data_IF_287660409858
#
_entry.id   IF_287660409858
#
_cell.length_a   1.000
_cell.length_b   1.000
_cell.length_c   1.000
_cell.angle_alpha   90.00
_cell.angle_beta   90.00
_cell.angle_gamma   90.00
#
_symmetry.space_group_name_H-M   'P 1'
#
loop_
_entity.id
_entity.type
_entity.pdbx_description
1 polymer ?
#
# COMPACT_ATOMS: atom_id res chain seq x y z
N UNK A 1 21.15 -3.73 -12.80
CA UNK A 1 20.07 -2.10 -12.53
C UNK A 1 20.02 -2.04 -10.71
N UNK A 2 20.72 -0.91 -10.23
CA UNK A 2 21.11 -1.01 -9.03
C UNK A 2 19.38 -0.86 -8.08
N UNK A 3 19.43 -1.23 -7.03
CA UNK A 3 18.13 -0.97 -5.79
C UNK A 3 17.72 0.81 -6.22
N UNK A 4 19.08 1.45 -5.92
CA UNK A 4 19.07 2.85 -5.94
C UNK A 4 17.72 3.95 -6.71
N UNK A 5 18.01 3.03 -8.08
CA UNK A 5 17.05 3.79 -8.45
C UNK A 5 15.84 3.89 -9.14
N UNK A 6 15.03 3.03 -8.10
CA UNK A 6 13.21 2.98 -7.95
C UNK A 6 12.87 3.81 -6.80
N UNK A 7 14.03 4.66 -5.47
CA UNK A 7 13.57 5.23 -5.05
C UNK A 7 13.42 6.97 -5.17
N UNK A 8 13.77 7.28 -6.36
CA UNK A 8 13.26 8.40 -6.88
C UNK A 8 11.96 8.74 -7.72
N UNK A 9 11.75 7.62 -8.08
CA UNK A 9 10.42 7.53 -9.09
C UNK A 9 8.96 7.35 -8.29
N UNK A 10 8.98 7.12 -6.77
CA UNK A 10 7.21 6.81 -6.16
C UNK A 10 6.91 7.68 -5.95
N UNK A 11 6.27 8.92 -6.80
CA UNK A 11 5.39 9.98 -6.24
C UNK A 11 4.22 9.32 -5.51
N UNK A 12 4.13 8.53 -5.13
CA UNK A 12 3.35 8.26 -4.39
C UNK A 12 3.88 8.13 -2.75
N UNK A 13 2.63 9.35 -2.17
CA UNK A 13 2.37 9.58 -1.12
C UNK A 13 1.55 9.13 -0.14
N UNK A 14 1.27 7.31 0.40
CA UNK A 14 0.32 6.90 0.80
C UNK A 14 -0.36 8.25 2.11
N UNK A 15 -1.37 8.48 2.01
CA UNK A 15 -1.88 8.78 3.52
C UNK A 15 -1.44 8.99 4.32
N UNK A 16 -1.45 9.21 5.76
CA UNK A 16 -0.60 9.55 6.78
C UNK A 16 -1.91 8.42 7.79
N UNK A 17 -2.96 8.64 7.47
CA UNK A 17 -4.23 7.82 8.50
C UNK A 17 -4.16 6.40 7.55
N UNK A 18 -3.58 5.72 6.87
CA UNK A 18 -3.30 4.37 6.27
C UNK A 18 -1.58 3.91 7.20
N UNK A 19 -0.96 4.97 7.85
CA UNK A 19 0.41 4.69 7.74
C UNK A 19 0.41 3.89 9.29
N UNK A 20 0.63 2.68 9.48
CA UNK A 20 0.36 2.00 10.73
C UNK A 20 0.80 0.50 10.90
N UNK A 21 0.57 -0.34 11.63
CA UNK A 21 0.13 -1.81 11.70
C UNK A 21 -1.44 -1.98 11.84
N UNK A 22 -1.66 -2.99 11.01
CA UNK A 22 -3.30 -3.62 11.08
C UNK A 22 -3.29 -4.71 11.06
N UNK A 23 -5.13 -5.06 11.84
CA UNK A 23 -5.09 -6.50 11.34
C UNK A 23 -5.51 -6.61 10.41
N UNK A 24 -5.74 -7.69 9.56
CA UNK A 24 -6.42 -7.89 8.29
C UNK A 24 -7.78 -9.02 8.73
N UNK A 25 -9.27 -8.91 8.75
CA UNK A 25 -9.57 -9.93 9.34
C UNK A 25 -9.73 -11.08 8.03
N UNK A 26 -9.68 -12.34 8.86
CA UNK A 26 -9.72 -13.57 8.22
C UNK A 26 -8.30 -14.04 8.05
N UNK A 27 -7.28 -13.31 8.22
CA UNK A 27 -5.68 -13.70 8.34
C UNK A 27 -5.59 -13.42 9.88
N UNK A 28 -4.84 -14.09 10.48
CA UNK A 28 -4.11 -14.65 11.42
C UNK A 28 -2.42 -13.61 11.70
N UNK A 29 -2.65 -12.62 11.02
CA UNK A 29 -1.34 -12.19 10.48
C UNK A 29 -1.44 -10.64 10.46
N UNK A 30 -0.47 -9.79 11.26
CA UNK A 30 -0.61 -8.23 10.90
C UNK A 30 0.29 -7.52 10.05
N UNK A 31 -0.38 -6.58 9.11
CA UNK A 31 -0.15 -6.04 8.39
C UNK A 31 0.79 -4.36 8.33
N UNK A 32 1.51 -4.00 7.70
CA UNK A 32 2.41 -2.70 7.61
C UNK A 32 2.35 -2.24 6.85
N UNK A 33 2.04 -0.82 6.80
CA UNK A 33 1.90 0.66 5.54
C UNK A 33 2.86 1.07 5.95
N UNK A 34 3.72 1.69 5.71
CA UNK A 34 4.80 3.03 5.57
C UNK A 34 4.23 3.95 4.62
N UNK A 35 5.00 4.90 4.42
CA UNK A 35 4.95 5.76 3.69
C UNK A 35 4.62 5.60 1.95
N UNK A 36 5.58 4.56 1.73
CA UNK A 36 5.82 3.96 0.36
C UNK A 36 4.94 2.53 0.34
N UNK A 37 5.25 1.43 0.93
CA UNK A 37 5.20 0.31 1.30
C UNK A 37 4.32 -0.39 1.62
N UNK A 38 3.21 -1.25 1.78
CA UNK A 38 2.55 -2.31 1.91
C UNK A 38 3.16 -3.14 2.11
N UNK A 39 3.55 -4.07 3.48
CA UNK A 39 3.76 -5.42 3.67
C UNK A 39 3.12 -6.48 2.49
N UNK A 40 1.48 -6.75 2.68
CA UNK A 40 0.96 -7.51 1.64
C UNK A 40 0.57 -7.54 0.33
N UNK A 41 1.52 -6.37 -0.65
CA UNK A 41 1.81 -5.61 -1.75
C UNK A 41 2.83 -5.03 -2.64
N UNK A 42 3.61 -4.75 -1.61
CA UNK A 42 4.96 -4.26 -2.13
C UNK A 42 4.93 -2.53 -1.94
N UNK A 43 5.65 -2.08 -3.16
CA UNK A 43 6.03 -0.40 -3.31
C UNK A 43 4.70 -0.04 -3.81
N UNK A 44 4.47 1.17 -3.14
CA UNK A 44 3.63 1.81 -3.94
C UNK A 44 4.23 2.87 -5.25
N UNK A 45 4.07 2.67 -6.63
CA UNK A 45 4.17 3.09 -7.41
C UNK A 45 3.84 5.02 -7.81
N UNK A 46 2.30 5.03 -7.44
CA UNK A 46 1.32 5.96 -7.73
C UNK A 46 0.05 5.76 -6.82
N UNK A 47 -0.32 7.06 -6.22
CA UNK A 47 -1.43 7.74 -5.84
C UNK A 47 -2.37 7.94 -6.71
N UNK A 48 -3.85 7.63 -6.62
CA UNK A 48 -4.65 8.41 -7.85
C UNK A 48 -5.15 9.34 -7.02
N UNK A 49 -4.60 10.74 -7.17
CA UNK A 49 -4.98 12.24 -6.67
C UNK A 49 -5.99 12.18 -6.94
N UNK A 50 -6.78 11.45 -7.41
CA UNK A 50 -8.52 11.70 -7.75
C UNK A 50 -9.15 11.13 -7.10
N UNK A 51 -8.72 10.13 -6.50
CA UNK A 51 -9.38 8.74 -6.24
C UNK A 51 -8.72 8.86 -4.38
N UNK A 52 -9.37 9.45 -3.59
CA UNK A 52 -9.02 9.10 -2.29
C UNK A 52 -8.61 7.66 -1.22
N UNK A 53 -7.67 7.13 -1.20
CA UNK A 53 -7.03 6.24 -0.87
C UNK A 53 -7.06 5.08 -1.81
N UNK A 54 -6.81 5.39 -3.46
CA UNK A 54 -6.55 4.33 -4.39
C UNK A 54 -5.37 4.51 -4.96
N UNK A 55 -4.60 3.48 -4.78
CA UNK A 55 -2.91 3.45 -4.61
C UNK A 55 -2.58 2.43 -6.11
N UNK A 56 -1.43 2.21 -6.38
CA UNK A 56 -0.83 1.10 -7.49
C UNK A 56 -0.12 0.71 -6.68
N UNK A 57 0.19 -0.61 -6.02
CA UNK A 57 0.66 -1.51 -5.98
C UNK A 57 1.77 -2.06 -6.45
N UNK A 58 2.81 -2.21 -6.44
CA UNK A 58 3.72 -3.44 -7.46
C UNK A 58 5.08 -4.44 -6.67
N UNK A 59 4.47 -5.64 -6.09
CA UNK A 59 5.07 -6.87 -5.60
C UNK A 59 6.37 -7.66 -6.60
N UNK A 60 7.49 -7.28 -5.89
CA UNK A 60 8.76 -7.08 -7.23
C UNK A 60 8.91 -8.74 -6.97
N UNK A 61 8.13 -9.79 -6.26
CA UNK A 61 8.39 -10.88 -6.07
C UNK A 61 7.85 -11.78 -6.89
N UNK A 62 6.29 -11.33 -7.00
CA UNK A 62 5.47 -11.86 -8.16
C UNK A 62 5.57 -10.88 -9.46
N UNK A 63 6.51 -9.82 -9.85
CA UNK A 63 6.43 -9.14 -10.90
C UNK A 63 4.76 -8.50 -11.18
N UNK A 64 3.87 -8.16 -10.25
CA UNK A 64 2.51 -7.64 -10.53
C UNK A 64 1.93 -6.66 -10.17
N UNK A 65 1.73 -5.96 -10.60
CA UNK A 65 0.76 -4.60 -10.42
C UNK A 65 -0.76 -4.52 -10.13
N UNK A 66 -1.10 -3.57 -8.63
CA UNK A 66 -1.86 -4.11 -8.46
C UNK A 66 -2.93 -2.94 -7.88
N UNK A 67 -4.19 -2.41 -8.25
CA UNK A 67 -4.93 -1.52 -7.81
C UNK A 67 -5.31 -1.37 -6.75
N UNK A 68 -5.30 -0.73 -5.71
CA UNK A 68 -5.69 -1.11 -4.00
C UNK A 68 -6.51 0.37 -3.42
N UNK A 69 -7.62 -0.02 -2.93
CA UNK A 69 -8.61 1.20 -2.77
C UNK A 69 -8.72 0.50 -1.41
N UNK A 70 -8.23 1.04 -0.17
CA UNK A 70 -8.64 1.35 0.93
C UNK A 70 -10.11 2.11 1.71
N UNK A 71 -10.24 1.34 2.62
CA UNK A 71 -11.87 1.58 3.09
C UNK A 71 -11.61 1.85 4.75
N UNK A 72 -11.08 2.42 5.22
CA UNK A 72 -10.83 2.87 6.58
C UNK A 72 -12.55 2.61 7.29
N UNK A 73 -12.53 1.71 7.85
CA UNK A 73 -14.24 2.38 8.88
C UNK A 73 -13.96 1.74 10.11
N UNK A 74 -12.88 1.15 10.15
CA UNK A 74 -12.64 0.50 11.89
C UNK A 74 -11.00 1.37 12.90
N UNK A 75 -11.04 1.81 13.86
CA UNK A 75 -9.52 2.09 14.41
C UNK A 75 -8.51 1.39 14.26
N UNK A 76 -8.79 -0.09 14.43
CA UNK A 76 -7.80 -1.10 14.61
C UNK A 76 -7.68 -2.05 13.16
N UNK A 77 -8.74 -1.67 12.27
CA UNK A 77 -8.53 -2.82 10.91
C UNK A 77 -8.97 -1.84 9.89
N UNK A 78 -8.10 -2.28 9.26
CA UNK A 78 -7.94 -1.75 7.52
C UNK A 78 -8.53 -2.55 6.79
N UNK A 79 -10.02 -2.61 5.85
CA UNK A 79 -10.08 -3.24 4.63
C UNK A 79 -9.67 -2.39 3.81
N UNK A 80 -9.43 -3.30 2.57
CA UNK A 80 -9.15 -3.18 0.83
C UNK A 80 -9.93 -3.92 -0.29
N UNK A 81 -9.85 -3.71 -1.56
CA UNK A 81 -10.16 -3.88 -2.41
C UNK A 81 -8.98 -4.01 -3.30
N UNK A 82 -8.75 -5.04 -4.00
CA UNK A 82 -7.71 -4.90 -5.40
C UNK A 82 -8.94 -4.84 -6.44
#
# INVERSE_FOLDING_TARGET
MSLSSLSLLSSCSISSSLIGIWIQPGLNDLMTINNTWFSLKGICLNGQQDIKYKYIYYNEQTRCKRCILFIPRHLNALQYRE
#
